data_IF_126847876276
#
_entry.id   IF_126847876276
#
_cell.length_a   1.000
_cell.length_b   1.000
_cell.length_c   1.000
_cell.angle_alpha   90.00
_cell.angle_beta   90.00
_cell.angle_gamma   90.00
#
_symmetry.space_group_name_H-M   'P 1'
#
loop_
_entity.id
_entity.type
_entity.pdbx_description
1 polymer ?
#
# COMPACT_ATOMS: atom_id res chain seq x y z
N UNK A 1 -3.10 3.84 -1.45
CA UNK A 1 -4.16 3.28 -1.39
C UNK A 1 -5.24 4.00 0.20
N UNK A 2 -6.32 4.95 -0.11
CA UNK A 2 -6.93 5.10 0.94
C UNK A 2 -8.33 4.59 0.66
N UNK A 3 -9.47 4.33 2.13
CA UNK A 3 -10.79 4.11 2.19
C UNK A 3 -11.40 4.69 3.19
N UNK A 4 -12.36 4.70 2.99
CA UNK A 4 -13.17 5.00 4.63
C UNK A 4 -13.31 4.01 5.57
N UNK A 5 -13.68 4.11 6.61
CA UNK A 5 -13.95 3.10 7.72
C UNK A 5 -14.79 1.69 7.54
N UNK A 6 -15.69 2.59 7.07
CA UNK A 6 -16.42 1.36 6.46
C UNK A 6 -16.28 0.83 4.93
N UNK A 7 -15.14 1.02 4.49
CA UNK A 7 -14.77 0.50 2.94
C UNK A 7 -13.97 -0.81 3.02
N UNK A 8 -13.50 -1.43 4.45
CA UNK A 8 -12.81 -2.66 4.99
C UNK A 8 -13.58 -2.97 5.52
N UNK A 9 -13.82 -4.96 5.38
CA UNK A 9 -14.29 -5.29 5.99
C UNK A 9 -13.53 -6.85 6.10
N UNK A 10 -12.97 -6.99 7.55
CA UNK A 10 -12.54 -8.57 7.67
C UNK A 10 -13.31 -9.35 7.50
N UNK A 11 -13.00 -10.35 6.26
CA UNK A 11 -13.81 -11.25 6.06
C UNK A 11 -13.93 -12.85 6.91
N UNK A 12 -12.12 -13.26 6.90
CA UNK A 12 -11.55 -14.24 7.60
C UNK A 12 -9.91 -13.55 8.30
N UNK A 13 -9.47 -14.55 9.70
CA UNK A 13 -7.90 -14.10 10.21
C UNK A 13 -8.42 -12.73 11.04
N UNK A 14 -9.39 -12.77 11.68
CA UNK A 14 -9.40 -11.54 12.70
C UNK A 14 -8.06 -12.02 14.08
N UNK A 15 -8.49 -13.12 14.51
CA UNK A 15 -7.22 -13.67 15.52
C UNK A 15 -6.09 -13.63 14.82
N UNK A 16 -6.13 -13.52 13.50
CA UNK A 16 -4.01 -13.62 12.88
C UNK A 16 -4.03 -12.09 12.88
N UNK A 17 -4.56 -11.04 13.20
CA UNK A 17 -4.37 -9.52 13.15
C UNK A 17 -3.77 -9.32 14.23
N UNK A 18 -2.54 -8.73 14.19
CA UNK A 18 -1.69 -8.11 15.54
C UNK A 18 -1.86 -6.82 15.11
N UNK A 19 -2.34 -6.07 16.04
CA UNK A 19 -2.64 -4.54 16.66
C UNK A 19 -1.34 -3.86 16.65
N UNK A 20 -0.44 -2.78 16.19
CA UNK A 20 0.14 -2.42 16.31
C UNK A 20 0.19 -0.79 16.40
N UNK A 21 0.51 -0.48 17.73
CA UNK A 21 0.40 1.34 17.78
C UNK A 21 1.62 1.51 18.49
N UNK A 22 2.28 3.35 17.65
CA UNK A 22 3.75 3.58 18.75
C UNK A 22 3.78 5.11 18.47
N UNK A 23 4.43 5.67 18.95
CA UNK A 23 4.61 7.36 19.11
C UNK A 23 3.37 8.04 20.12
N UNK A 24 2.01 8.49 19.59
CA UNK A 24 1.16 9.40 20.06
C UNK A 24 -0.11 8.22 19.79
N UNK A 25 0.46 7.07 19.33
CA UNK A 25 -0.59 5.83 19.37
C UNK A 25 -2.10 5.70 18.59
N UNK A 26 -1.95 7.28 18.09
CA UNK A 26 -3.28 7.37 17.38
C UNK A 26 -3.81 6.79 15.73
N UNK A 27 -2.31 6.20 15.32
CA UNK A 27 -2.29 5.47 13.94
C UNK A 27 -2.51 3.91 14.72
N UNK A 28 -3.50 3.09 14.14
CA UNK A 28 -3.54 1.55 14.40
C UNK A 28 -3.01 0.51 13.17
N UNK A 29 -2.44 0.06 13.36
CA UNK A 29 -1.46 -0.80 12.15
C UNK A 29 -1.93 -2.54 12.23
N UNK A 30 -2.59 -2.72 11.38
CA UNK A 30 -2.40 -4.32 11.45
C UNK A 30 -1.51 -5.12 10.40
N UNK A 31 -0.71 -6.36 11.17
CA UNK A 31 -0.16 -7.55 10.84
C UNK A 31 -0.87 -8.40 10.93
N UNK A 32 -0.67 -9.45 10.24
CA UNK A 32 -0.57 -10.96 10.10
C UNK A 32 0.12 -11.39 11.01
N UNK A 33 -0.36 -12.39 12.12
CA UNK A 33 0.88 -12.59 12.95
C UNK A 33 2.07 -14.07 12.63
N UNK A 34 1.38 -14.58 11.39
CA UNK A 34 1.79 -16.04 11.48
C UNK A 34 2.61 -15.49 10.23
N UNK A 35 2.08 -14.37 8.84
CA UNK A 35 3.00 -14.60 8.08
C UNK A 35 4.21 -13.00 8.03
N UNK A 36 3.83 -11.98 8.56
CA UNK A 36 4.16 -10.52 9.31
C UNK A 36 3.61 -9.81 7.97
N UNK A 37 2.86 -9.80 6.98
CA UNK A 37 2.37 -9.37 6.15
C UNK A 37 1.64 -7.89 6.59
N UNK A 38 2.21 -6.93 6.45
CA UNK A 38 1.10 -5.71 6.95
C UNK A 38 0.06 -5.40 5.82
N UNK A 39 -1.17 -5.76 6.27
CA UNK A 39 -2.74 -5.48 5.51
C UNK A 39 -3.32 -4.03 5.36
N UNK A 40 -3.29 -3.29 6.79
CA UNK A 40 -4.32 -2.11 6.57
C UNK A 40 -3.77 -1.18 8.24
N UNK A 41 -3.99 -0.01 7.66
CA UNK A 41 -4.26 0.79 9.26
C UNK A 41 -5.22 1.90 9.09
N UNK A 42 -5.76 2.68 10.61
CA UNK A 42 -6.08 3.48 10.79
C UNK A 42 -5.41 4.82 10.51
N UNK A 43 -5.35 5.71 9.60
CA UNK A 43 -4.29 6.45 9.44
C UNK A 43 -4.47 7.71 10.77
N UNK A 44 -2.57 7.79 11.10
CA UNK A 44 -2.74 9.33 11.70
C UNK A 44 -3.32 10.21 11.44
N UNK A 45 -3.03 10.81 10.12
CA UNK A 45 -3.36 12.29 9.53
C UNK A 45 -5.07 12.14 9.10
N UNK A 46 -5.61 11.22 9.03
CA UNK A 46 -6.94 11.14 8.76
C UNK A 46 -7.88 9.79 9.11
N UNK A 47 -7.85 9.98 10.82
CA UNK A 47 -8.60 8.82 11.52
C UNK A 47 -10.10 8.36 11.12
N UNK A 48 -10.49 8.71 10.29
CA UNK A 48 -11.85 8.22 9.19
C UNK A 48 -11.48 7.83 8.33
N UNK A 49 -10.19 7.15 7.97
CA UNK A 49 -9.60 6.96 6.65
C UNK A 49 -8.81 5.30 7.35
N UNK A 50 -8.40 4.49 6.35
CA UNK A 50 -7.62 3.33 6.25
C UNK A 50 -6.81 3.73 4.81
N UNK A 51 -5.33 3.65 5.32
CA UNK A 51 -4.23 2.89 4.72
C UNK A 51 -4.44 1.67 4.15
N UNK A 52 -4.26 0.84 3.33
CA UNK A 52 -4.20 -0.38 2.57
C UNK A 52 -2.90 -0.83 1.45
N UNK A 53 -2.62 -1.88 1.98
CA UNK A 53 -1.33 -2.27 1.12
C UNK A 53 -1.92 -3.12 -0.30
N UNK A 54 -1.26 -2.54 -1.33
CA UNK A 54 -1.98 -2.69 -2.37
C UNK A 54 -1.89 -4.27 -2.84
N UNK A 55 -0.43 -4.26 -2.27
CA UNK A 55 0.19 -5.87 -2.75
C UNK A 55 -0.70 -6.53 -2.22
N UNK A 56 -2.10 -6.52 -1.40
CA UNK A 56 -2.76 -7.19 -0.57
C UNK A 56 -4.04 -7.54 -1.45
N UNK A 57 -4.43 -6.72 -2.86
CA UNK A 57 -5.37 -6.73 -3.57
C UNK A 57 -5.25 -7.28 -4.78
N UNK A 58 -6.47 -8.30 -4.93
CA UNK A 58 -6.18 -9.55 -5.81
C UNK A 58 -6.15 -8.88 -7.09
N UNK A 59 -5.69 -9.35 -7.55
CA UNK A 59 -5.44 -9.09 -8.98
C UNK A 59 -4.39 -7.22 -9.34
N UNK A 60 -4.20 -6.88 -8.04
CA UNK A 60 -2.89 -6.14 -8.13
C UNK A 60 -1.44 -6.35 -8.01
N UNK A 61 -0.48 -5.73 -8.77
CA UNK A 61 0.82 -5.42 -8.51
C UNK A 61 1.30 -4.75 -8.37
N UNK A 62 2.31 -3.96 -6.78
CA UNK A 62 2.82 -2.69 -7.03
C UNK A 62 3.38 -2.06 -8.19
N UNK A 63 3.71 -3.27 -9.04
CA UNK A 63 4.20 -2.62 -10.72
C UNK A 63 3.06 -2.42 -11.89
N UNK A 64 2.02 -2.44 -11.29
CA UNK A 64 1.02 -1.75 -12.30
C UNK A 64 0.72 -0.03 -12.17
N UNK A 65 1.79 0.25 -11.15
CA UNK A 65 1.66 1.74 -10.68
C UNK A 65 3.09 2.36 -11.71
N UNK A 66 2.45 2.91 -12.64
CA UNK A 66 4.13 3.44 -13.13
C UNK A 66 4.75 4.49 -12.77
N UNK A 67 4.16 5.54 -12.04
CA UNK A 67 4.03 6.38 -10.85
C UNK A 67 3.89 6.87 -9.76
N UNK A 68 4.15 6.70 -8.48
CA UNK A 68 3.34 7.10 -7.12
C UNK A 68 4.35 7.80 -6.35
N UNK A 69 3.43 8.97 -5.92
CA UNK A 69 3.84 10.34 -4.93
C UNK A 69 4.54 9.34 -3.91
N UNK A 70 5.57 10.18 -3.28
CA UNK A 70 6.99 9.62 -2.00
C UNK A 70 6.52 10.48 -1.34
N UNK A 71 5.72 10.32 -0.22
CA UNK A 71 4.84 11.05 0.86
C UNK A 71 5.94 11.89 2.20
N UNK A 72 6.35 12.76 2.61
CA UNK A 72 7.10 13.17 3.51
C UNK A 72 7.34 12.30 4.61
N UNK A 73 7.97 11.46 5.39
CA UNK A 73 7.83 10.68 6.22
C UNK A 73 8.41 11.38 7.34
N UNK A 74 9.40 12.76 7.60
CA UNK A 74 10.24 13.10 8.33
C UNK A 74 9.12 14.01 9.13
N UNK A 75 8.50 14.99 8.61
CA UNK A 75 7.70 15.90 8.88
C UNK A 75 6.13 15.43 8.73
N UNK A 76 5.63 14.95 9.74
CA UNK A 76 4.01 14.51 9.99
C UNK A 76 3.02 15.44 9.95
N UNK A 77 2.19 16.01 8.95
CA UNK A 77 1.12 17.09 8.86
C UNK A 77 0.38 17.43 10.46
N UNK A 78 0.31 16.35 10.91
CA UNK A 78 -0.36 16.38 12.35
C UNK A 78 0.32 17.10 13.55
N UNK A 79 1.75 17.54 13.39
CA UNK A 79 2.62 18.10 13.60
C UNK A 79 3.33 19.87 13.29
N UNK A 80 2.06 20.04 12.49
CA UNK A 80 2.72 21.46 11.76
C UNK A 80 3.47 21.49 10.67
N UNK A 81 3.74 20.26 10.45
CA UNK A 81 4.43 19.91 9.26
C UNK A 81 3.49 20.39 7.68
N UNK A 82 4.32 20.43 6.96
CA UNK A 82 3.46 20.22 5.38
C UNK A 82 2.88 18.97 4.65
N UNK A 83 1.99 18.32 4.39
CA UNK A 83 1.88 16.59 3.86
C UNK A 83 2.51 17.17 2.58
N UNK A 84 3.51 16.79 2.24
CA UNK A 84 4.52 17.36 1.34
C UNK A 84 4.61 16.11 0.19
N UNK A 85 4.54 16.01 -0.53
CA UNK A 85 4.87 14.90 -1.25
C UNK A 85 6.61 15.54 -1.88
N UNK A 86 7.45 14.68 -1.35
CA UNK A 86 8.40 14.62 -1.29
C UNK A 86 9.76 14.32 -2.70
N UNK A 87 8.82 13.67 -3.40
CA UNK A 87 9.30 13.03 -4.71
C UNK A 87 8.47 12.11 -5.45
N UNK A 88 8.72 11.21 -6.22
CA UNK A 88 7.79 10.43 -7.20
C UNK A 88 9.24 8.94 -7.23
N UNK A 89 8.37 7.79 -7.35
CA UNK A 89 8.64 6.56 -7.71
C UNK A 89 8.40 6.20 -9.02
N UNK A 90 9.05 5.34 -9.98
CA UNK A 90 8.43 5.48 -11.46
C UNK A 90 9.30 4.09 -11.76
N UNK A 91 8.59 3.28 -12.10
CA UNK A 91 8.66 1.85 -12.89
C UNK A 91 8.66 1.74 -14.07
N UNK A 92 9.54 1.36 -14.64
CA UNK A 92 9.21 1.01 -16.38
C UNK A 92 10.11 -0.34 -16.80
N UNK A 93 8.71 -0.72 -17.10
CA UNK A 93 9.32 -2.62 -17.63
C UNK A 93 10.66 -2.52 -18.63
N UNK A 94 11.13 -3.48 -18.98
CA UNK A 94 12.12 -3.48 -19.59
C UNK A 94 11.56 -3.86 -21.07
N UNK A 95 11.61 -2.87 -22.27
CA UNK A 95 10.67 -3.44 -23.56
C UNK A 95 11.40 -5.02 -23.93
N UNK A 96 9.99 -5.97 -24.14
CA UNK A 96 10.16 -7.56 -24.68
C UNK A 96 10.90 -7.29 -25.49
N UNK A 97 12.05 -8.34 -26.27
CA UNK A 97 12.49 -8.83 -27.39
C UNK A 97 11.63 -8.74 -27.75
N UNK A 98 10.88 -8.53 -29.69
CA UNK A 98 9.78 -8.56 -30.46
C UNK A 98 9.78 -10.58 -30.86
N UNK A 99 8.70 -10.53 -30.30
CA UNK A 99 8.24 -12.58 -30.30
C UNK A 99 8.34 -12.77 -32.17
N UNK A 100 9.80 -13.53 -32.35
CA UNK A 100 10.08 -14.18 -33.68
C UNK A 100 8.93 -14.85 -33.80
N UNK A 101 7.66 -14.86 -34.62
CA UNK A 101 6.35 -15.54 -35.05
C UNK A 101 7.41 -16.72 -35.99
N UNK A 102 8.29 -17.75 -35.52
CA UNK A 102 8.50 -18.51 -36.20
C UNK A 102 7.71 -19.42 -37.29
N UNK A 103 7.70 -18.76 -38.37
CA UNK A 103 6.61 -19.29 -38.97
C UNK A 103 6.77 -20.99 -39.56
N UNK A 104 5.68 -22.23 -38.52
CA UNK A 104 5.41 -23.52 -38.99
C UNK A 104 5.03 -23.62 -40.94
N UNK A 105 5.77 -23.60 -41.61
CA UNK A 105 5.68 -23.91 -42.59
C UNK A 105 4.84 -25.53 -42.34
N UNK A 106 3.80 -25.61 -43.02
CA UNK A 106 2.84 -26.61 -43.28
C UNK A 106 3.71 -27.52 -44.26
#
# INVERSE_FOLDING_TARGET
>A
MSAPLSGIKVLKGQDKLTEYRFNTGKAVHFFCSVCGIYTFHQRRSNPDQYGVNVACIENVSPFDFACVEVNDGVTHPSDGGSSGVVGYLRYEPKKSPPVETGGKNI
#
